data_IF_462537725378
#
_entry.id   IF_462537725378
#
_cell.length_a   1.000
_cell.length_b   1.000
_cell.length_c   1.000
_cell.angle_alpha   90.00
_cell.angle_beta   90.00
_cell.angle_gamma   90.00
#
_symmetry.space_group_name_H-M   'P 1'
#
loop_
_entity.id
_entity.type
_entity.pdbx_description
1 polymer ?
#
# COMPACT_ATOMS: atom_id res chain seq x y z
N UNK A 1 -10.05 28.89 37.20
CA UNK A 1 -9.88 29.58 38.45
C UNK A 1 -9.81 28.57 39.72
N UNK A 2 -8.87 29.65 40.29
CA UNK A 2 -7.72 28.82 41.64
C UNK A 2 -8.86 28.18 42.93
N UNK A 3 -7.90 27.18 43.42
CA UNK A 3 -6.74 26.77 44.32
C UNK A 3 -6.40 25.63 44.23
N UNK A 4 -5.04 25.02 44.62
CA UNK A 4 -4.20 25.78 45.52
C UNK A 4 -2.92 24.66 45.56
N UNK A 5 -1.82 24.96 46.03
CA UNK A 5 -0.99 24.04 46.29
C UNK A 5 -0.84 24.12 47.93
N UNK A 6 -0.52 22.94 48.94
CA UNK A 6 -0.72 22.54 50.34
C UNK A 6 1.20 21.90 49.74
N UNK A 7 2.50 22.32 51.21
CA UNK A 7 3.28 22.34 50.85
C UNK A 7 3.51 21.63 52.32
N UNK A 8 5.34 20.83 52.69
CA UNK A 8 5.52 20.15 54.17
C UNK A 8 4.79 18.99 54.07
N UNK A 9 5.05 17.99 55.20
CA UNK A 9 6.34 17.50 55.51
C UNK A 9 6.32 16.10 55.99
N UNK A 10 7.61 15.46 55.95
CA UNK A 10 8.51 14.15 57.00
C UNK A 10 8.15 12.89 56.50
N UNK A 11 8.96 11.99 56.22
CA UNK A 11 9.56 11.10 56.12
C UNK A 11 8.77 9.86 56.78
N UNK A 12 7.85 8.47 55.74
CA UNK A 12 8.03 7.17 56.84
C UNK A 12 8.21 6.17 56.04
N UNK A 13 9.68 5.66 56.56
CA UNK A 13 10.20 4.82 56.15
C UNK A 13 9.43 3.54 56.38
N UNK A 14 8.16 2.69 55.66
CA UNK A 14 8.03 1.58 55.24
C UNK A 14 8.61 0.62 54.30
N UNK A 15 9.36 -0.01 55.08
CA UNK A 15 9.94 -1.45 53.75
C UNK A 15 9.10 -2.38 53.38
N UNK A 16 7.65 -1.75 52.69
CA UNK A 16 6.83 -3.07 52.08
C UNK A 16 7.08 -3.50 50.61
N UNK A 17 7.65 -4.78 50.98
CA UNK A 17 7.99 -5.69 49.60
C UNK A 17 7.39 -5.24 48.47
N UNK A 18 8.91 -4.84 47.43
CA UNK A 18 8.25 -4.17 46.15
C UNK A 18 8.38 -5.59 45.41
N UNK A 19 6.88 -5.80 45.24
CA UNK A 19 6.19 -6.85 44.24
C UNK A 19 6.71 -5.57 43.11
N UNK A 20 7.64 -5.52 42.41
CA UNK A 20 7.86 -5.05 40.86
C UNK A 20 6.83 -5.71 40.04
N UNK A 21 5.32 -5.69 39.93
CA UNK A 21 4.80 -6.00 38.58
C UNK A 21 5.07 -5.14 37.91
N UNK A 22 5.53 -6.15 36.87
CA UNK A 22 5.98 -5.48 35.23
C UNK A 22 5.10 -4.81 35.01
N UNK A 23 4.90 -2.76 34.96
CA UNK A 23 4.24 -2.27 34.23
C UNK A 23 4.09 -2.76 32.76
N UNK A 24 3.16 -3.95 32.34
CA UNK A 24 2.83 -4.10 31.27
C UNK A 24 2.59 -3.16 30.36
N UNK A 25 3.46 -2.69 29.73
CA UNK A 25 3.61 -2.06 28.50
C UNK A 25 2.15 -2.44 27.79
N UNK A 26 1.14 -1.37 27.19
CA UNK A 26 0.29 -2.40 26.07
C UNK A 26 0.76 -3.10 25.04
N UNK A 27 0.67 -4.45 24.94
CA UNK A 27 1.62 -5.40 24.16
C UNK A 27 0.99 -4.91 22.51
N UNK A 28 2.11 -4.27 22.06
CA UNK A 28 1.84 -3.69 20.63
C UNK A 28 2.01 -4.82 19.53
N UNK A 29 0.66 -5.76 19.38
CA UNK A 29 0.57 -7.08 18.92
C UNK A 29 0.83 -6.20 17.35
N UNK A 30 2.14 -6.64 16.60
CA UNK A 30 1.83 -6.41 14.95
C UNK A 30 1.28 -6.96 14.28
N UNK A 31 0.69 -6.08 13.47
CA UNK A 31 -0.76 -6.52 12.79
C UNK A 31 -0.45 -7.59 11.95
N UNK A 32 -1.31 -8.43 11.27
CA UNK A 32 -1.06 -10.06 10.80
C UNK A 32 -0.95 -9.31 9.75
N UNK A 33 -0.07 -9.16 8.86
CA UNK A 33 0.48 -9.21 7.42
C UNK A 33 -0.85 -10.11 6.66
N UNK A 34 -1.20 -8.97 5.20
CA UNK A 34 -2.17 -10.45 4.21
C UNK A 34 -1.48 -9.90 2.96
N UNK A 35 -1.96 -10.82 1.88
CA UNK A 35 -1.30 -10.54 0.81
C UNK A 35 -2.51 -11.30 -0.09
N UNK A 36 -2.70 -10.75 -1.30
CA UNK A 36 -3.46 -11.62 -1.69
C UNK A 36 -3.15 -12.35 -3.21
N UNK A 37 -2.91 -13.58 -3.38
CA UNK A 37 -2.55 -14.38 -4.75
C UNK A 37 -3.83 -14.64 -5.60
N UNK A 38 -3.53 -14.29 -6.74
CA UNK A 38 -4.50 -14.30 -7.86
C UNK A 38 -3.75 -15.23 -9.32
N UNK A 39 -4.53 -16.58 -9.27
CA UNK A 39 -4.13 -17.68 -10.31
C UNK A 39 -4.54 -17.37 -11.80
N UNK A 40 -6.68 -17.50 -11.54
CA UNK A 40 -7.49 -17.34 -12.16
C UNK A 40 -7.92 -16.44 -12.20
N UNK A 41 -8.94 -15.86 -13.33
CA UNK A 41 -10.17 -15.03 -13.20
C UNK A 41 -10.80 -14.39 -14.57
N UNK A 42 -11.31 -13.69 -14.41
CA UNK A 42 -12.32 -12.56 -15.34
C UNK A 42 -12.37 -10.99 -14.78
N UNK A 43 -13.43 -10.33 -15.25
CA UNK A 43 -13.79 -8.96 -14.45
C UNK A 43 -13.79 -9.00 -13.63
N UNK A 44 -14.37 -9.60 -12.67
CA UNK A 44 -15.14 -9.53 -11.26
C UNK A 44 -13.90 -10.00 -10.42
N UNK A 45 -12.82 -10.74 -10.76
CA UNK A 45 -11.33 -11.02 -9.88
C UNK A 45 -10.89 -9.56 -10.18
N UNK A 46 -10.85 -9.19 -11.43
CA UNK A 46 -9.90 -7.43 -11.80
C UNK A 46 -10.76 -6.63 -10.93
N UNK A 47 -11.99 -6.32 -10.55
CA UNK A 47 -12.62 -5.55 -9.37
C UNK A 47 -12.17 -6.05 -7.81
N UNK A 48 -12.01 -7.21 -7.27
CA UNK A 48 -11.76 -7.49 -5.94
C UNK A 48 -10.59 -6.99 -5.88
N UNK A 49 -8.99 -7.12 -7.14
CA UNK A 49 -7.94 -7.03 -7.22
C UNK A 49 -7.72 -5.38 -7.02
N UNK A 50 -8.63 -4.63 -7.85
CA UNK A 50 -8.96 -2.99 -7.74
C UNK A 50 -9.61 -2.94 -6.10
N UNK A 51 -10.13 -3.23 -5.36
CA UNK A 51 -10.68 -3.29 -4.02
C UNK A 51 -9.82 -3.57 -3.06
N UNK A 52 -9.14 -4.96 -3.41
CA UNK A 52 -7.68 -5.36 -2.31
C UNK A 52 -6.47 -4.11 -2.28
N UNK A 53 -5.89 -3.55 -3.29
CA UNK A 53 -4.46 -3.07 -3.95
C UNK A 53 -5.11 -1.81 -3.78
N UNK A 54 -6.05 -0.90 -4.38
CA UNK A 54 -6.14 0.27 -4.00
C UNK A 54 -6.88 1.27 -2.78
N UNK A 55 -7.83 0.32 -2.75
CA UNK A 55 -9.12 0.70 -1.22
C UNK A 55 -8.16 -0.20 0.04
N UNK A 56 -7.73 -0.96 0.35
CA UNK A 56 -7.55 -2.15 1.49
C UNK A 56 -5.74 -1.74 1.56
N UNK A 57 -5.10 -1.67 0.23
CA UNK A 57 -3.20 -1.25 0.39
C UNK A 57 -3.30 -2.68 0.52
N UNK A 58 -3.47 -3.57 0.42
CA UNK A 58 -3.42 -5.06 0.19
C UNK A 58 -2.53 -5.94 -1.05
N UNK A 59 -1.18 -5.92 -0.87
CA UNK A 59 0.00 -6.31 -1.94
C UNK A 59 -0.95 -8.01 -2.93
N UNK A 60 -1.24 -7.50 -3.84
CA UNK A 60 -1.33 -8.35 -4.67
C UNK A 60 0.02 -9.42 -5.46
N UNK A 61 -0.25 -10.54 -5.42
CA UNK A 61 0.87 -11.56 -6.19
C UNK A 61 0.05 -12.20 -7.81
N UNK A 62 0.45 -12.00 -9.05
CA UNK A 62 0.02 -12.84 -9.92
C UNK A 62 0.63 -13.56 -10.60
N UNK A 63 0.08 -14.96 -11.07
CA UNK A 63 1.09 -16.26 -11.64
C UNK A 63 0.82 -15.65 -13.23
N UNK A 64 2.05 -15.47 -13.80
CA UNK A 64 2.05 -15.18 -15.69
C UNK A 64 1.52 -16.74 -16.08
N UNK A 65 0.74 -16.62 -17.53
CA UNK A 65 0.58 -18.16 -17.46
C UNK A 65 -0.60 -18.66 -17.26
N UNK A 66 -1.13 -18.59 -15.96
CA UNK A 66 -2.15 -19.19 -15.59
C UNK A 66 -3.51 -18.79 -15.80
N UNK A 67 -4.12 -18.10 -16.43
CA UNK A 67 -5.62 -17.15 -16.45
C UNK A 67 -5.50 -16.13 -17.07
N UNK A 68 -6.70 -15.99 -17.51
CA UNK A 68 -7.04 -14.59 -18.53
C UNK A 68 -6.73 -13.79 -17.62
N UNK A 69 -6.98 -13.54 -16.15
CA UNK A 69 -6.88 -12.14 -15.64
C UNK A 69 -5.79 -11.74 -15.32
N UNK A 70 -4.52 -13.31 -14.58
CA UNK A 70 -3.18 -12.85 -14.49
C UNK A 70 -2.68 -12.38 -15.59
N UNK A 71 -2.51 -13.11 -16.74
CA UNK A 71 -2.20 -12.56 -18.21
C UNK A 71 -2.69 -11.23 -18.64
N UNK A 72 -3.35 -10.93 -18.51
CA UNK A 72 -4.22 -9.35 -18.76
C UNK A 72 -3.12 -8.31 -17.68
N UNK A 73 -2.77 -8.61 -16.78
CA UNK A 73 -1.82 -7.70 -15.39
C UNK A 73 -0.66 -8.34 -15.85
N UNK A 74 -0.07 -9.09 -16.41
CA UNK A 74 1.24 -9.68 -16.78
C UNK A 74 1.69 -8.54 -18.24
N UNK A 75 0.81 -8.72 -18.68
CA UNK A 75 1.05 -8.37 -20.17
C UNK A 75 0.92 -6.54 -20.16
N UNK A 76 0.44 -6.33 -18.98
CA UNK A 76 -0.07 -4.75 -18.44
C UNK A 76 1.36 -4.56 -18.26
N UNK A 77 2.03 -4.91 -16.93
CA UNK A 77 2.86 -4.97 -16.76
C UNK A 77 4.28 -4.86 -17.26
N UNK A 78 5.06 -6.12 -18.01
CA UNK A 78 5.57 -5.99 -19.37
C UNK A 78 5.16 -4.53 -20.32
N UNK A 79 4.28 -4.36 -20.69
CA UNK A 79 3.97 -3.20 -21.60
C UNK A 79 4.49 -1.91 -20.57
N UNK A 80 4.07 -1.82 -19.33
CA UNK A 80 4.66 -0.87 -18.31
C UNK A 80 6.08 -0.54 -18.71
N UNK A 81 6.46 -1.70 -17.96
CA UNK A 81 8.22 -1.84 -18.25
C UNK A 81 8.60 -1.11 -19.30
N UNK A 82 8.32 -2.17 -20.30
CA UNK A 82 8.50 -2.15 -21.91
C UNK A 82 8.46 -0.45 -22.33
N UNK A 83 7.75 0.21 -21.78
CA UNK A 83 7.44 2.01 -22.25
C UNK A 83 8.26 2.79 -21.47
N UNK A 84 8.24 2.26 -20.16
CA UNK A 84 9.21 3.39 -18.68
C UNK A 84 10.84 2.73 -19.90
N UNK A 85 11.41 1.91 -20.14
CA UNK A 85 12.44 1.43 -20.29
C UNK A 85 13.05 2.58 -21.85
N UNK A 86 11.54 2.90 -22.18
CA UNK A 86 11.89 4.09 -23.45
C UNK A 86 11.42 5.38 -23.15
N UNK A 87 11.45 5.85 -22.10
CA UNK A 87 10.83 7.22 -21.23
C UNK A 87 11.80 7.13 -19.91
N UNK A 88 13.00 7.96 -20.03
CA UNK A 88 14.21 7.60 -18.90
C UNK A 88 13.85 8.32 -17.59
N UNK A 89 13.22 8.12 -17.45
CA UNK A 89 12.76 8.76 -16.10
C UNK A 89 12.86 7.48 -14.51
N UNK A 90 13.56 8.02 -13.56
CA UNK A 90 13.75 7.62 -12.78
C UNK A 90 12.42 7.64 -12.29
N UNK A 91 12.12 6.53 -11.39
CA UNK A 91 10.97 6.22 -10.45
C UNK A 91 11.57 7.64 -9.54
N UNK A 92 12.28 8.19 -9.27
CA UNK A 92 11.79 9.08 -8.00
C UNK A 92 11.10 10.24 -9.01
N UNK A 93 11.53 10.88 -10.05
CA UNK A 93 11.01 11.34 -11.60
C UNK A 93 9.11 10.92 -11.72
N UNK A 94 9.20 9.83 -11.75
CA UNK A 94 7.26 9.54 -11.80
C UNK A 94 6.78 9.75 -10.70
N UNK A 95 7.69 9.56 -9.84
CA UNK A 95 6.72 9.67 -8.10
C UNK A 95 6.71 11.27 -7.79
N UNK A 96 7.28 11.97 -8.39
CA UNK A 96 7.05 13.47 -8.84
C UNK A 96 6.25 14.34 -9.87
N UNK A 97 5.93 13.71 -10.54
CA UNK A 97 5.68 13.70 -12.17
C UNK A 97 4.08 14.51 -11.65
N UNK A 98 3.73 15.60 -12.10
CA UNK A 98 2.50 15.90 -12.07
C UNK A 98 1.39 15.20 -12.54
N UNK A 99 0.01 15.35 -11.98
CA UNK A 99 -0.89 13.97 -12.19
C UNK A 99 -1.35 14.44 -13.45
N UNK A 100 -1.25 16.14 -13.94
CA UNK A 100 -2.34 15.92 -15.25
C UNK A 100 -1.66 15.80 -16.44
N UNK A 101 0.00 15.80 -16.10
CA UNK A 101 1.04 15.44 -17.44
C UNK A 101 1.01 13.99 -17.04
N UNK A 102 0.75 12.83 -16.29
CA UNK A 102 0.50 11.12 -16.18
C UNK A 102 -1.09 11.23 -17.08
N UNK A 103 -1.92 11.94 -16.57
CA UNK A 103 -3.20 11.53 -17.51
C UNK A 103 -3.16 12.12 -18.91
N UNK A 104 -2.81 13.25 -19.14
CA UNK A 104 -2.10 13.49 -20.46
C UNK A 104 -1.61 12.34 -21.70
N UNK A 105 -0.44 12.41 -20.75
CA UNK A 105 0.34 10.72 -21.55
C UNK A 105 -0.59 9.45 -21.66
N UNK A 106 -1.14 9.11 -20.34
CA UNK A 106 -2.27 8.01 -20.60
C UNK A 106 -3.40 8.05 -21.70
N UNK A 107 -4.01 9.22 -22.25
CA UNK A 107 -4.96 9.61 -23.08
C UNK A 107 -4.09 9.45 -24.24
N UNK A 108 -2.95 10.41 -24.76
CA UNK A 108 -1.98 10.19 -26.21
C UNK A 108 -1.80 8.91 -26.05
N UNK A 109 -1.38 7.61 -25.62
CA UNK A 109 -1.38 6.56 -25.34
C UNK A 109 -2.51 5.32 -26.00
N UNK A 110 -3.70 5.83 -24.83
CA UNK A 110 -4.67 4.87 -25.44
C UNK A 110 -5.39 5.66 -26.66
N UNK A 111 -5.43 6.33 -26.72
CA UNK A 111 -5.56 7.00 -28.57
C UNK A 111 -4.96 6.15 -29.59
N UNK A 112 -3.18 6.33 -29.73
CA UNK A 112 -2.78 5.37 -30.02
C UNK A 112 -2.91 4.04 -30.39
N UNK A 113 -3.00 3.35 -28.87
CA UNK A 113 -3.34 1.70 -28.63
C UNK A 113 -4.81 1.65 -29.37
N UNK A 114 -5.65 2.01 -29.84
CA UNK A 114 -7.26 2.50 -30.12
C UNK A 114 -7.04 2.83 -31.80
N UNK A 115 -6.14 3.38 -32.59
CA UNK A 115 -5.86 2.95 -33.57
C UNK A 115 -5.23 1.79 -34.23
N UNK A 116 -4.34 1.63 -33.78
CA UNK A 116 -3.55 0.11 -33.70
C UNK A 116 -4.63 -0.67 -33.56
N UNK A 117 -5.95 -0.46 -33.18
CA UNK A 117 -6.46 -2.05 -33.00
C UNK A 117 -7.81 -1.13 -34.23
N UNK A 118 -7.72 -0.62 -34.86
CA UNK A 118 -8.84 -0.47 -36.28
C UNK A 118 -8.28 -1.27 -37.54
N UNK A 119 -6.83 -1.53 -37.53
CA UNK A 119 -6.15 -2.08 -38.82
C UNK A 119 -6.71 -3.65 -38.70
#
# INVERSE_FOLDING_TARGET
>A
FFASKPTASHLNNQSTSASTTPSLRPEQSDPVPVVLLVVEGGPNTVRTVHEAVVQNNIPAVFLEGTGRCCDLFAKAYHLYNENLTKLDISDETAANMDPNVLLKRYDELKNKLREELKE
#
